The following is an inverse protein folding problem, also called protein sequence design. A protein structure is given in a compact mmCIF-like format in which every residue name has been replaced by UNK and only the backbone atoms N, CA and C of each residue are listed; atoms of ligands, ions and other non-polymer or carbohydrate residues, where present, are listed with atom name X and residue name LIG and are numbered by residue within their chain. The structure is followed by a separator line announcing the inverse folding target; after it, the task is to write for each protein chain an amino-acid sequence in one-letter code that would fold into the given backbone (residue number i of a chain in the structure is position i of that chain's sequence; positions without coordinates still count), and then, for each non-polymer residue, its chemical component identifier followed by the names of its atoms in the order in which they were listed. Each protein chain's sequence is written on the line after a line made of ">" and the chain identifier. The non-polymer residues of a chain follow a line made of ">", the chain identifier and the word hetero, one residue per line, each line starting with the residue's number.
data_IF_160238180832
#
_entry.id   IF_160238180832
#
_cell.length_a   1.000
_cell.length_b   1.000
_cell.length_c   1.000
_cell.angle_alpha   90.00
_cell.angle_beta   90.00
_cell.angle_gamma   90.00
#
_symmetry.space_group_name_H-M   'P 1'
#
loop_
_entity.id
_entity.type
_entity.pdbx_description
1 polymer ?
#
# COMPACT_ATOMS: atom_id res chain seq x y z
N UNK A 1 19.95 6.50 -15.86
CA UNK A 1 18.71 5.22 -15.83
C UNK A 1 17.62 5.80 -16.33
N UNK A 2 16.88 7.30 -16.60
CA UNK A 2 16.03 7.24 -17.80
C UNK A 2 16.39 7.35 -18.96
N UNK A 3 17.90 7.47 -19.65
CA UNK A 3 18.06 7.22 -20.89
C UNK A 3 18.05 5.89 -21.38
N UNK A 4 18.17 4.77 -20.56
CA UNK A 4 18.29 3.28 -20.79
C UNK A 4 16.93 2.88 -21.00
N UNK A 5 16.13 3.08 -20.85
CA UNK A 5 14.62 2.96 -20.98
C UNK A 5 13.78 3.79 -21.02
N UNK A 6 13.18 3.98 -22.47
CA UNK A 6 12.43 5.50 -22.60
C UNK A 6 10.80 5.08 -22.32
N UNK A 7 10.26 3.51 -21.83
CA UNK A 7 8.92 3.14 -21.52
C UNK A 7 8.88 3.21 -19.47
N UNK A 8 9.74 3.43 -18.91
CA UNK A 8 9.81 3.65 -17.78
C UNK A 8 10.16 5.12 -17.09
N UNK A 9 8.37 5.09 -16.42
CA UNK A 9 8.65 6.33 -15.71
C UNK A 9 9.13 6.15 -14.20
N UNK A 10 9.61 7.06 -13.74
CA UNK A 10 10.26 6.82 -12.32
C UNK A 10 9.97 8.22 -11.95
N UNK A 11 8.53 8.19 -10.66
CA UNK A 11 8.10 9.34 -9.60
C UNK A 11 8.49 9.25 -8.57
N UNK A 12 8.55 10.63 -8.03
CA UNK A 12 9.06 10.35 -6.25
C UNK A 12 8.19 11.35 -5.63
N UNK A 13 7.01 10.82 -4.68
CA UNK A 13 6.39 10.76 -3.58
C UNK A 13 7.28 12.15 -2.88
N UNK A 14 7.24 13.11 -2.23
CA UNK A 14 8.15 12.88 -1.84
C UNK A 14 7.41 14.36 -0.83
N UNK A 15 7.80 13.70 1.10
CA UNK A 15 7.43 14.44 1.94
C UNK A 15 8.45 15.51 2.96
N UNK A 16 9.47 15.82 1.43
CA UNK A 16 10.82 16.38 2.29
C UNK A 16 11.25 16.49 0.99
N UNK A 17 11.88 17.81 0.48
CA UNK A 17 13.04 18.51 -0.53
C UNK A 17 14.34 17.35 -0.89
N UNK A 18 13.66 16.12 -1.80
CA UNK A 18 14.58 15.60 -2.45
C UNK A 18 16.33 15.86 -2.50
N UNK A 19 17.36 14.88 -2.40
CA UNK A 19 18.42 15.61 -2.43
C UNK A 19 18.65 15.61 -3.85
N UNK A 20 19.24 16.62 -4.77
CA UNK A 20 20.27 16.96 -5.79
C UNK A 20 20.15 15.72 -6.71
N UNK A 21 20.57 14.32 -6.26
CA UNK A 21 20.53 13.02 -7.04
C UNK A 21 19.30 12.74 -7.36
N UNK A 22 18.03 13.11 -7.07
CA UNK A 22 17.08 12.51 -7.27
C UNK A 22 16.31 13.85 -7.95
N UNK A 23 16.63 15.31 -7.55
CA UNK A 23 15.78 16.12 -8.28
C UNK A 23 16.28 16.46 -10.18
N UNK A 24 18.14 16.20 -10.02
CA UNK A 24 18.68 15.96 -11.33
C UNK A 24 18.06 14.80 -12.22
N UNK A 25 17.29 13.66 -11.70
CA UNK A 25 17.50 12.71 -12.42
C UNK A 25 16.07 12.29 -12.50
N UNK A 26 15.09 12.83 -11.90
CA UNK A 26 13.90 12.00 -11.82
C UNK A 26 12.96 12.65 -11.36
N UNK A 27 11.81 12.96 -11.90
CA UNK A 27 10.16 13.43 -11.65
C UNK A 27 10.07 13.66 -10.30
N UNK A 28 9.44 14.73 -9.50
CA UNK A 28 9.02 14.62 -8.11
C UNK A 28 8.18 15.56 -8.18
N UNK A 29 7.57 15.86 -6.94
CA UNK A 29 6.83 16.63 -6.44
C UNK A 29 6.44 16.93 -4.85
N UNK A 30 6.13 17.75 -4.14
CA UNK A 30 5.93 17.60 -2.57
C UNK A 30 4.77 17.10 -2.34
N UNK A 31 4.39 16.09 -1.42
CA UNK A 31 2.86 16.20 -1.11
C UNK A 31 3.08 15.89 0.54
N UNK A 32 1.57 16.20 1.22
CA UNK A 32 1.37 16.10 2.47
C UNK A 32 1.83 15.09 2.95
N UNK A 33 1.98 15.20 4.02
CA UNK A 33 2.52 13.33 5.08
C UNK A 33 1.49 12.90 5.72
N UNK A 34 0.70 12.55 4.96
CA UNK A 34 -0.59 11.17 5.25
C UNK A 34 -1.11 10.18 5.29
N UNK A 35 -1.41 9.10 5.32
CA UNK A 35 -1.64 8.10 5.41
C UNK A 35 -0.67 7.14 5.56
N UNK A 36 0.98 7.36 5.76
CA UNK A 36 1.80 6.85 5.46
C UNK A 36 1.74 6.00 4.18
N UNK A 37 2.40 4.78 4.06
CA UNK A 37 2.28 4.20 2.58
C UNK A 37 1.33 4.21 1.84
N UNK A 38 0.56 3.82 2.33
CA UNK A 38 -1.06 3.92 1.50
C UNK A 38 -1.31 5.06 0.86
N UNK A 39 -1.37 6.54 2.33
CA UNK A 39 -1.55 7.53 1.48
C UNK A 39 -0.81 8.07 0.52
N UNK A 40 0.14 7.83 0.31
CA UNK A 40 1.62 7.91 -0.56
C UNK A 40 1.11 7.75 -1.87
N UNK A 41 0.29 6.16 -1.76
CA UNK A 41 0.16 5.79 -2.99
C UNK A 41 -1.00 6.05 -3.35
N UNK A 42 -1.88 6.86 -2.65
CA UNK A 42 -3.51 7.32 -3.38
C UNK A 42 -3.21 8.32 -3.72
N UNK A 43 -2.42 9.50 -3.11
CA UNK A 43 -2.26 10.98 -3.82
C UNK A 43 -1.32 10.52 -5.53
N UNK A 44 -0.37 9.27 -5.48
CA UNK A 44 -0.28 8.78 -7.18
C UNK A 44 -1.46 8.71 -7.75
N UNK A 45 -2.34 7.76 -7.11
CA UNK A 45 -3.61 7.57 -7.95
C UNK A 45 -4.48 8.46 -8.76
N UNK A 46 -4.25 9.54 -7.84
CA UNK A 46 -5.25 10.85 -7.37
C UNK A 46 -4.38 11.89 -8.91
N UNK A 47 -3.07 11.56 -9.17
CA UNK A 47 -2.31 12.25 -9.69
C UNK A 47 -2.28 12.35 -10.99
N UNK A 48 -1.91 10.83 -11.59
CA UNK A 48 -1.88 10.40 -12.65
C UNK A 48 -3.36 9.62 -13.15
N UNK A 49 -3.53 9.82 -14.64
CA UNK A 49 -4.32 8.80 -15.34
C UNK A 49 -3.88 7.60 -15.77
N UNK A 50 -3.84 6.89 -15.40
CA UNK A 50 -3.16 5.48 -15.77
C UNK A 50 -3.66 4.55 -16.90
N UNK A 51 -3.38 4.27 -17.98
CA UNK A 51 -3.67 3.55 -18.82
C UNK A 51 -3.84 2.01 -18.06
N UNK A 52 -4.46 0.97 -18.90
CA UNK A 52 -5.60 -0.82 -18.28
C UNK A 52 -4.20 -1.22 -18.39
N UNK A 53 -2.99 -1.20 -19.08
CA UNK A 53 -1.90 -1.79 -19.55
C UNK A 53 -0.75 -1.66 -19.09
N UNK A 54 -0.56 -0.04 -17.88
CA UNK A 54 0.31 0.25 -17.53
C UNK A 54 0.34 -0.68 -16.23
N UNK A 55 1.82 -1.07 -16.04
CA UNK A 55 2.16 -1.80 -14.76
C UNK A 55 3.21 -0.91 -13.87
N UNK A 56 2.06 -0.66 -12.99
CA UNK A 56 2.92 0.11 -12.09
C UNK A 56 3.09 -0.81 -10.51
N UNK A 57 4.73 0.01 -10.04
CA UNK A 57 5.26 -0.09 -8.81
C UNK A 57 5.61 0.68 -8.19
N UNK A 58 4.82 0.05 -6.74
CA UNK A 58 4.75 1.54 -5.58
C UNK A 58 5.74 1.18 -4.82
N UNK A 59 6.78 1.43 -4.63
CA UNK A 59 7.97 1.25 -3.61
C UNK A 59 8.04 2.62 -2.36
N UNK A 60 8.29 2.22 -1.20
CA UNK A 60 8.99 3.12 0.23
C UNK A 60 10.23 3.07 -0.25
N UNK A 61 10.73 4.27 0.71
CA UNK A 61 12.28 4.25 0.74
C UNK A 61 13.02 3.50 1.63
N UNK A 62 12.40 2.75 2.41
CA UNK A 62 12.56 1.93 3.52
C UNK A 62 12.69 0.29 2.89
N UNK A 63 13.71 0.19 1.76
CA UNK A 63 13.57 -1.08 1.10
C UNK A 63 14.99 -1.08 0.60
N UNK A 64 15.98 -2.34 1.06
CA UNK A 64 17.19 -2.80 0.36
C UNK A 64 16.47 -3.84 -0.70
N UNK A 65 16.87 -3.87 -2.49
CA UNK A 65 16.70 -4.66 -3.42
C UNK A 65 18.15 -5.37 -3.41
N UNK A 66 17.81 -6.47 -3.10
CA UNK A 66 18.64 -7.87 -3.22
C UNK A 66 18.90 -8.43 -4.66
N UNK A 67 18.14 -8.62 -5.34
CA UNK A 67 18.21 -9.44 -6.77
C UNK A 67 17.09 -8.54 -7.40
N UNK A 68 17.39 -7.57 -8.47
CA UNK A 68 16.14 -6.77 -9.32
C UNK A 68 15.68 -7.66 -10.33
N UNK A 69 16.04 -9.29 -10.42
CA UNK A 69 15.08 -9.85 -11.28
C UNK A 69 13.92 -9.94 -11.45
N UNK A 70 13.40 -9.51 -9.59
CA UNK A 70 12.01 -9.69 -9.57
C UNK A 70 10.83 -8.87 -10.07
N UNK A 71 11.68 -7.67 -10.92
CA UNK A 71 11.19 -6.76 -12.02
C UNK A 71 10.56 -7.44 -13.25
N UNK A 72 11.47 -8.33 -13.59
CA UNK A 72 11.01 -9.15 -14.72
C UNK A 72 10.21 -10.01 -14.51
N UNK A 73 10.26 -10.73 -12.98
CA UNK A 73 9.24 -11.55 -12.89
C UNK A 73 7.66 -10.93 -12.73
N UNK A 74 7.65 -9.55 -12.07
CA UNK A 74 6.58 -9.08 -11.91
C UNK A 74 5.71 -8.81 -13.10
N UNK A 75 6.58 -8.22 -14.02
CA UNK A 75 6.32 -7.37 -15.50
C UNK A 75 5.55 -9.01 -16.32
N UNK A 76 5.98 -10.43 -16.23
CA UNK A 76 5.83 -11.57 -17.07
C UNK A 76 4.14 -11.85 -15.88
N UNK A 77 3.95 -11.68 -15.05
CA UNK A 77 2.47 -12.15 -14.05
C UNK A 77 1.87 -11.18 -13.88
N UNK A 78 1.98 -9.67 -14.20
CA UNK A 78 0.75 -9.18 -13.32
C UNK A 78 0.12 -8.80 -14.46
N UNK A 79 -1.05 -8.50 -14.27
CA UNK A 79 -2.56 -8.92 -15.05
C UNK A 79 -3.13 -10.17 -15.52
N UNK A 80 -2.21 -10.81 -16.24
CA UNK A 80 -2.06 -12.27 -16.56
C UNK A 80 -2.72 -13.26 -15.59
N UNK A 81 -1.86 -13.38 -14.66
CA UNK A 81 -1.60 -14.52 -13.42
C UNK A 81 -2.07 -13.70 -12.10
N UNK A 82 -1.94 -12.53 -11.79
CA UNK A 82 -1.90 -12.28 -10.37
C UNK A 82 -2.60 -10.75 -11.02
N UNK A 83 -2.79 -10.22 -9.97
CA UNK A 83 -3.54 -8.32 -10.17
C UNK A 83 -2.98 -8.06 -9.10
N UNK A 84 -2.71 -8.53 -7.96
CA UNK A 84 -1.32 -7.81 -7.43
C UNK A 84 -0.35 -8.99 -6.73
N UNK A 85 0.76 -8.14 -6.62
CA UNK A 85 2.15 -8.53 -6.49
C UNK A 85 2.74 -7.71 -5.51
N UNK A 86 2.96 -8.53 -3.96
CA UNK A 86 3.25 -7.50 -3.15
C UNK A 86 4.57 -8.52 -2.72
N UNK A 87 5.69 -7.69 -1.56
CA UNK A 87 6.71 -7.94 -1.03
C UNK A 87 6.67 -9.07 -0.58
N UNK A 88 5.76 -8.86 1.01
CA UNK A 88 5.21 -10.50 1.96
C UNK A 88 4.13 -10.37 2.34
N UNK A 89 3.36 -11.37 2.75
CA UNK A 89 2.52 -11.37 3.20
C UNK A 89 2.16 -10.82 4.93
N UNK A 90 1.73 -10.17 5.49
CA UNK A 90 1.12 -10.18 6.33
C UNK A 90 0.26 -10.87 6.80
N UNK A 91 -0.37 -11.99 7.74
CA UNK A 91 -1.20 -13.15 8.20
C UNK A 91 -2.25 -12.80 7.84
N UNK A 92 -2.70 -13.76 6.78
CA UNK A 92 -4.19 -13.99 7.00
C UNK A 92 -5.46 -13.58 7.78
N UNK A 93 -6.12 -12.40 7.31
CA UNK A 93 -7.11 -12.09 8.46
C UNK A 93 -8.48 -11.72 8.14
N UNK A 94 -9.08 -12.19 9.12
CA UNK A 94 -10.96 -12.22 8.96
C UNK A 94 -11.15 -10.75 9.54
N UNK A 95 -11.86 -9.96 8.40
CA UNK A 95 -12.11 -8.39 8.31
C UNK A 95 -13.37 -8.90 8.47
N UNK A 96 -14.78 -8.76 9.43
CA UNK A 96 -15.79 -8.00 9.67
C UNK A 96 -16.11 -6.69 9.46
N UNK A 97 -16.94 -6.14 8.09
CA UNK A 97 -17.12 -4.50 8.25
C UNK A 97 -17.59 -4.22 9.58
N UNK A 98 -18.79 -4.16 9.85
CA UNK A 98 -19.30 -3.98 11.45
C UNK A 98 -19.01 -4.82 12.64
N UNK A 99 -17.48 -5.13 12.52
CA UNK A 99 -16.70 -5.03 13.63
C UNK A 99 -16.06 -3.80 13.60
N UNK A 100 -16.33 -3.25 15.43
CA UNK A 100 -15.65 -2.15 16.23
C UNK A 100 -14.09 -2.37 16.14
N UNK A 101 -12.93 -1.54 15.67
CA UNK A 101 -11.95 -1.45 15.56
C UNK A 101 -11.50 -0.80 16.52
N UNK A 102 -12.10 0.01 16.87
CA UNK A 102 -11.51 1.25 18.19
C UNK A 102 -12.86 0.90 19.44
N UNK A 103 -12.14 0.66 20.62
CA UNK A 103 -13.37 0.52 21.91
C UNK A 103 -13.19 1.85 22.33
N UNK A 104 -14.67 2.38 22.25
CA UNK A 104 -14.68 3.76 22.31
C UNK A 104 -14.47 4.81 23.43
N UNK A 105 -13.53 5.87 22.58
CA UNK A 105 -13.09 6.90 23.06
C UNK A 105 -13.94 8.34 23.86
N UNK A 106 -14.31 8.32 25.11
CA UNK A 106 -15.16 9.82 25.62
C UNK A 106 -14.31 11.27 26.17
N UNK A 107 -12.96 11.28 25.43
CA UNK A 107 -12.23 12.65 25.13
C UNK A 107 -12.93 13.00 24.19
N UNK A 108 -13.20 13.90 24.52
CA UNK A 108 -13.54 15.12 23.84
C UNK A 108 -12.60 15.66 22.91
N UNK A 109 -11.64 16.02 23.31
CA UNK A 109 -10.13 16.22 22.58
C UNK A 109 -9.84 15.46 21.51
N UNK A 110 -10.04 13.91 21.45
CA UNK A 110 -9.74 13.05 20.74
C UNK A 110 -10.95 12.12 20.03
N UNK A 111 -11.81 13.07 18.82
CA UNK A 111 -12.71 12.77 18.37
C UNK A 111 -12.32 11.80 16.97
N UNK A 112 -11.39 11.37 16.59
CA UNK A 112 -11.13 10.82 16.06
C UNK A 112 -10.90 8.75 16.59
N UNK A 113 -10.77 9.27 17.92
CA UNK A 113 -10.63 7.64 18.62
C UNK A 113 -12.33 7.27 18.71
N UNK A 114 -13.31 7.71 18.26
CA UNK A 114 -14.76 7.46 18.67
C UNK A 114 -15.10 5.45 17.99
N UNK A 115 -16.20 5.68 18.46
CA UNK A 115 -16.11 3.93 18.29
C UNK A 115 -16.32 4.23 16.70
N UNK A 116 -15.65 3.04 15.80
CA UNK A 116 -15.04 3.17 14.52
C UNK A 116 -15.36 1.53 14.34
N UNK A 117 -16.26 1.23 13.53
CA UNK A 117 -16.26 0.01 12.66
C UNK A 117 -15.11 -0.19 11.56
N UNK A 118 -14.66 -1.47 11.04
CA UNK A 118 -13.71 -1.11 9.89
C UNK A 118 -14.51 -0.27 8.27
N UNK A 119 -15.69 -0.45 8.00
CA UNK A 119 -16.61 0.22 6.89
C UNK A 119 -16.54 1.89 7.67
N UNK A 120 -16.44 2.40 8.84
CA UNK A 120 -16.73 3.59 9.18
C UNK A 120 -15.22 4.11 8.74
N UNK A 121 -13.94 3.85 9.42
CA UNK A 121 -12.74 4.35 8.57
C UNK A 121 -12.59 3.84 6.66
N UNK A 122 -13.22 3.14 6.28
CA UNK A 122 -13.23 2.79 4.84
C UNK A 122 -13.35 4.26 3.95
N UNK A 123 -12.29 4.53 3.44
CA UNK A 123 -12.90 5.67 2.25
C UNK A 123 -13.84 4.96 0.97
N UNK A 124 -13.35 3.69 0.73
CA UNK A 124 -14.52 3.03 -0.39
C UNK A 124 -15.46 1.80 0.56
N UNK A 125 -16.05 2.97 1.39
CA UNK A 125 -17.28 2.55 2.16
C UNK A 125 -18.08 0.79 1.47
N UNK A 126 -18.55 1.01 0.61
CA UNK A 126 -19.29 0.30 -0.10
C UNK A 126 -18.98 -0.95 -0.90
N UNK A 127 -17.11 -1.48 -0.58
CA UNK A 127 -16.43 -2.29 -1.24
C UNK A 127 -16.59 -3.47 0.07
N UNK A 128 -17.04 -2.35 1.56
CA UNK A 128 -17.41 -3.21 2.85
C UNK A 128 -18.63 -3.70 3.40
N UNK A 129 -19.02 -4.57 3.13
CA UNK A 129 -20.36 -5.46 2.67
C UNK A 129 -20.80 -6.26 3.36
N UNK A 130 -19.50 -7.77 3.49
CA UNK A 130 -19.61 -8.59 4.51
C UNK A 130 -18.24 -9.11 5.28
N UNK A 131 -18.36 -10.17 6.23
CA UNK A 131 -17.30 -10.27 6.44
C UNK A 131 -16.26 -11.53 6.01
N UNK A 132 -15.20 -11.71 5.65
CA UNK A 132 -14.02 -12.79 5.13
C UNK A 132 -12.65 -12.81 5.35
N UNK A 133 -12.36 -13.53 5.08
CA UNK A 133 -10.89 -13.87 5.66
C UNK A 133 -10.57 -13.18 3.93
N UNK A 134 -9.08 -12.44 4.15
CA UNK A 134 -8.74 -11.72 3.47
C UNK A 134 -6.93 -11.66 3.35
N UNK A 135 -6.26 -11.81 2.24
CA UNK A 135 -5.16 -11.74 2.01
C UNK A 135 -4.52 -9.87 2.17
N UNK A 136 -3.62 -10.06 3.07
CA UNK A 136 -2.77 -8.48 3.39
C UNK A 136 -1.52 -8.44 2.72
N UNK A 137 -1.73 -7.47 1.65
CA UNK A 137 0.32 -6.70 1.32
C UNK A 137 0.56 -5.90 2.46
N UNK A 138 1.90 -6.07 2.45
CA UNK A 138 2.54 -4.95 3.41
C UNK A 138 3.07 -3.86 2.26
N UNK A 139 3.01 -2.54 2.70
CA UNK A 139 2.99 -1.50 1.77
C UNK A 139 4.46 -1.08 1.46
N UNK A 140 5.12 -2.03 1.78
CA UNK A 140 6.50 -1.64 1.19
C UNK A 140 6.85 -1.84 -0.05
N UNK A 141 6.42 -2.80 -0.67
CA UNK A 141 6.13 -2.79 -2.19
C UNK A 141 4.27 -3.62 -2.49
N UNK A 142 4.47 -2.95 -3.63
CA UNK A 142 2.68 -3.34 -4.55
C UNK A 142 3.35 -2.83 -6.06
N UNK A 143 3.04 -4.37 -7.22
CA UNK A 143 2.96 -4.44 -8.51
C UNK A 143 1.41 -4.73 -8.87
N UNK A 144 0.82 -3.93 -9.77
CA UNK A 144 -0.30 -3.61 -10.21
C UNK A 144 -0.66 -3.62 -11.30
N UNK A 145 -1.48 -3.61 -12.11
CA UNK A 145 -2.18 -2.90 -13.15
C UNK A 145 -3.12 -1.47 -13.35
N UNK A 146 -2.97 -0.67 -14.39
CA UNK A 146 -3.40 0.57 -14.27
C UNK A 146 -5.30 0.18 -14.00
N UNK A 147 -5.71 -1.29 -14.94
CA UNK A 147 -6.90 -1.58 -15.18
C UNK A 147 -7.23 -2.34 -13.53
N UNK A 148 -6.19 -2.91 -12.82
CA UNK A 148 -6.26 -3.56 -11.44
C UNK A 148 -6.53 -1.76 -10.43
N UNK A 149 -5.83 -1.47 -10.67
CA UNK A 149 -5.92 -0.21 -9.75
C UNK A 149 -7.31 0.96 -9.88
N UNK A 150 -7.42 1.00 -11.37
CA UNK A 150 -9.19 1.44 -11.22
C UNK A 150 -10.40 0.57 -11.04
N UNK A 151 -10.17 -0.42 -10.91
CA UNK A 151 -11.35 -1.57 -10.54
C UNK A 151 -10.77 -1.58 -8.78
N UNK A 152 -9.91 -0.92 -8.31
CA UNK A 152 -9.83 -1.22 -6.80
C UNK A 152 -10.68 0.29 -6.36
N UNK A 153 -10.62 1.26 -7.44
CA UNK A 153 -10.85 2.68 -6.95
C UNK A 153 -9.81 3.40 -6.59
N UNK A 154 -8.38 2.90 -6.32
CA UNK A 154 -7.65 3.50 -5.59
C UNK A 154 -7.71 2.99 -4.27
N UNK A 155 -6.53 3.64 -2.90
CA UNK A 155 -6.66 2.65 -2.43
C UNK A 155 -7.18 3.08 -0.62
N UNK A 156 -7.39 2.22 0.28
CA UNK A 156 -7.72 2.71 1.84
C UNK A 156 -6.64 3.26 2.12
N UNK A 157 -6.73 4.43 2.96
CA UNK A 157 -5.95 5.51 3.59
C UNK A 157 -6.59 6.21 4.49
N UNK A 158 -5.58 6.88 5.83
CA UNK A 158 -6.80 7.41 7.02
C UNK A 158 -5.20 8.56 6.89
N UNK A 159 -6.14 9.95 6.88
CA UNK A 159 -5.11 10.65 6.58
C UNK A 159 -4.39 10.78 8.39
N UNK A 160 -4.78 10.58 9.05
CA UNK A 160 -3.94 10.87 10.29
C UNK A 160 -4.01 10.03 11.38
N UNK A 161 -3.04 8.66 11.09
CA UNK A 161 -2.63 7.45 11.92
C UNK A 161 -2.22 7.09 12.84
N UNK A 162 -1.62 8.65 13.49
CA UNK A 162 -1.08 8.43 14.41
C UNK A 162 -1.48 9.63 15.29
N UNK A 163 -2.65 9.34 16.20
CA UNK A 163 -2.60 10.15 16.93
C UNK A 163 -1.70 10.25 18.30
N UNK A 164 -1.13 11.16 18.38
CA UNK A 164 0.43 11.19 18.26
C UNK A 164 0.88 11.16 19.82
N UNK A 165 0.05 10.19 20.93
CA UNK A 165 1.02 10.16 21.96
C UNK A 165 0.27 8.46 22.53
N UNK A 166 -0.56 7.59 21.38
CA UNK A 166 -0.44 5.73 21.70
C UNK A 166 0.08 5.26 20.31
N UNK A 167 1.20 4.96 20.60
CA UNK A 167 2.14 4.17 19.23
C UNK A 167 1.44 2.86 19.61
N UNK A 168 0.81 2.43 20.52
CA UNK A 168 0.15 1.25 20.10
C UNK A 168 -1.13 0.88 20.11
N UNK A 169 -1.64 2.04 19.28
CA UNK A 169 -2.65 1.32 18.06
C UNK A 169 -2.00 1.37 16.79
N UNK A 170 -1.87 -0.01 16.65
CA UNK A 170 -1.60 -0.27 15.40
C UNK A 170 -2.40 0.32 14.03
N UNK A 171 -2.48 1.50 13.79
CA UNK A 171 -3.10 2.09 12.75
C UNK A 171 -2.73 1.62 11.18
N UNK A 172 -1.13 1.77 11.04
CA UNK A 172 -0.93 1.29 9.73
C UNK A 172 -1.32 -0.36 9.52
N UNK A 173 -1.69 -1.35 10.28
CA UNK A 173 -2.35 -2.77 10.20
C UNK A 173 -3.61 -2.57 9.76
N UNK A 174 -4.17 -1.32 10.26
CA UNK A 174 -5.65 -1.16 9.44
C UNK A 174 -5.68 -0.93 8.02
N UNK A 175 -5.11 0.10 7.21
CA UNK A 175 -4.91 0.04 5.99
C UNK A 175 -4.53 -1.08 5.39
N UNK A 176 -3.50 -1.96 5.59
CA UNK A 176 -3.05 -2.94 5.05
C UNK A 176 -4.55 -3.79 5.15
N UNK A 177 -5.04 -4.23 6.50
CA UNK A 177 -6.09 -5.11 6.34
C UNK A 177 -7.31 -4.65 5.22
N UNK A 178 -7.53 -2.95 5.16
CA UNK A 178 -8.66 -2.72 4.47
C UNK A 178 -8.05 -2.67 2.86
N UNK A 179 -6.80 -2.49 2.69
CA UNK A 179 -6.60 -2.54 0.89
C UNK A 179 -6.20 -3.89 1.03
N UNK A 180 -6.35 -5.34 1.71
CA UNK A 180 -6.33 -6.44 1.77
C UNK A 180 -7.62 -7.11 1.69
N UNK A 181 -8.52 -6.28 2.04
CA UNK A 181 -9.94 -6.98 2.08
C UNK A 181 -10.33 -6.62 0.40
N UNK A 182 -10.01 -5.31 0.00
CA UNK A 182 -10.11 -4.92 -1.50
C UNK A 182 -9.65 -5.67 -2.49
N UNK A 183 -8.07 -6.11 -2.27
CA UNK A 183 -7.63 -6.97 -3.28
C UNK A 183 -8.29 -8.01 -3.34
N UNK A 184 -8.70 -8.44 -1.99
CA UNK A 184 -9.68 -10.10 -1.72
C UNK A 184 -10.64 -9.94 -2.21
N UNK A 185 -11.73 -9.11 -2.10
CA UNK A 185 -13.11 -8.94 -2.69
C UNK A 185 -13.01 -9.11 -3.91
N UNK A 186 -12.19 -7.90 -4.49
CA UNK A 186 -12.13 -7.88 -6.04
C UNK A 186 -11.40 -8.70 -6.87
N UNK A 187 -10.88 -9.38 -6.51
CA UNK A 187 -10.06 -10.52 -7.38
C UNK A 187 -9.69 -11.45 -6.94
N UNK A 188 -9.94 -11.85 -5.77
CA UNK A 188 -10.07 -13.21 -5.77
C UNK A 188 -8.12 -13.28 -4.75
N UNK A 189 -8.08 -14.80 -3.43
CA UNK A 189 -7.11 -14.82 -3.33
C UNK A 189 -6.25 -15.62 -3.96
N UNK A 190 -6.48 -16.11 -4.87
CA UNK A 190 -5.81 -16.72 -6.14
C UNK A 190 -4.98 -15.81 -7.04
N UNK A 191 -5.38 -14.62 -7.04
CA UNK A 191 -4.90 -13.91 -7.65
C UNK A 191 -4.17 -12.68 -7.52
N UNK A 192 -3.76 -12.51 -5.95
CA UNK A 192 -2.48 -12.42 -4.91
C UNK A 192 -1.69 -13.05 -5.04
N UNK A 193 -0.71 -12.30 -5.39
CA UNK A 193 0.89 -13.04 -5.28
C UNK A 193 2.12 -12.41 -4.32
N UNK A 194 3.02 -13.17 -3.59
CA UNK A 194 4.24 -12.25 -2.27
C UNK A 194 5.30 -13.60 -3.46
N UNK A 195 6.36 -12.22 -3.15
CA UNK A 195 7.68 -12.18 -3.39
C UNK A 195 8.51 -13.78 -2.02
N UNK A 196 7.68 -13.58 -1.07
CA UNK A 196 8.10 -14.45 0.05
C UNK A 196 6.63 -14.44 1.14
N UNK A 197 6.83 -15.98 1.24
CA UNK A 197 5.59 -16.15 2.18
C UNK A 197 5.76 -15.48 4.22
N UNK A 198 6.62 -15.04 3.86
CA UNK A 198 7.38 -14.43 5.37
C UNK A 198 7.90 -13.15 4.88
N UNK A 199 7.45 -11.96 5.58
CA UNK A 199 8.18 -10.73 5.62
C UNK A 199 9.56 -11.22 6.51
N UNK A 200 10.43 -9.79 5.53
CA UNK A 200 12.01 -10.30 5.60
C UNK A 200 12.70 -11.50 5.29
N UNK A 201 11.91 -12.23 4.34
CA UNK A 201 12.69 -13.99 3.84
C UNK A 201 12.69 -13.19 2.57
N UNK A 202 12.07 -12.38 1.87
CA UNK A 202 12.34 -12.26 0.32
C UNK A 202 13.60 -12.14 0.20
N UNK A 203 14.12 -13.43 -1.00
CA UNK A 203 15.61 -12.71 -1.44
C UNK A 203 15.49 -12.01 -2.47
N UNK A 204 14.54 -11.24 -2.60
CA UNK A 204 14.17 -10.44 -3.58
C UNK A 204 14.54 -8.86 -3.04
N UNK A 205 13.78 -8.58 -1.72
CA UNK A 205 13.61 -7.16 -1.41
C UNK A 205 13.87 -7.44 -0.04
N UNK A 206 13.97 -6.48 0.73
CA UNK A 206 13.99 -6.82 2.43
C UNK A 206 13.42 -4.51 2.43
N UNK A 207 12.34 -5.19 3.25
CA UNK A 207 11.98 -4.24 4.25
C UNK A 207 12.36 -3.82 5.80
N UNK A 208 13.02 -2.70 5.37
CA UNK A 208 13.78 -1.95 6.82
C UNK A 208 12.94 -1.80 8.12
N UNK A 209 13.33 -2.12 9.37
CA UNK A 209 12.22 -1.61 9.89
C UNK A 209 12.59 0.21 10.61
N UNK A 210 12.06 0.56 9.94
CA UNK A 210 11.84 2.24 9.91
C UNK A 210 13.36 3.11 9.94
N UNK A 211 14.25 2.47 8.61
CA UNK A 211 15.21 2.44 8.17
C UNK A 211 16.45 2.30 9.01
N UNK A 212 15.90 0.91 9.80
CA UNK A 212 17.82 0.63 10.27
C UNK A 212 17.37 -1.29 9.99
N UNK A 213 18.21 -1.84 9.80
CA UNK A 213 18.73 -3.19 10.14
C UNK A 213 18.18 -3.67 11.53
N UNK A 214 16.78 -4.82 12.01
CA UNK A 214 17.12 -5.29 13.24
C UNK A 214 17.93 -5.91 13.88
#
# INVERSE_FOLDING_TARGET
>A
MNDNNPDMKVFWNCRKEPPDSIKNNFDYEMFPNEGLEWGGYQQIYEKFDFEDEDIIFFTHDDIVIKNWDFVNLCIEQVGEKFDVIGNGQNWGFGLDPDAIITPGNTNEYRPYASIKTWKEVAVNKDFFDRPMNCMTIRGSFLCTTGKALEELNGFEWISDPYDGKNPDIQWGNIMVNLNGYKFTKIFGGDRIAYMSKHLNESEFILELARGGVK
#
